data_IF_904964208443
#
_entry.id   IF_904964208443
#
_cell.length_a   1.000
_cell.length_b   1.000
_cell.length_c   1.000
_cell.angle_alpha   90.00
_cell.angle_beta   90.00
_cell.angle_gamma   90.00
#
_symmetry.space_group_name_H-M   'P 1'
#
loop_
_entity.id
_entity.type
_entity.pdbx_description
1 polymer ?
#
# COMPACT_ATOMS: atom_id res chain seq x y z
N UNK A 1 -6.77 -3.83 5.13
CA UNK A 1 -6.24 -2.30 5.74
C UNK A 1 -6.76 -2.14 6.80
N UNK A 2 -6.12 -1.42 7.78
CA UNK A 2 -6.66 -0.79 8.77
C UNK A 2 -6.21 0.87 8.90
N UNK A 3 -6.95 1.39 9.51
CA UNK A 3 -6.85 2.68 10.22
C UNK A 3 -5.99 2.94 11.36
N UNK A 4 -5.68 4.36 11.54
CA UNK A 4 -5.30 4.66 13.32
C UNK A 4 -5.22 5.71 13.54
N UNK A 5 -5.80 6.28 14.72
CA UNK A 5 -6.25 7.57 14.85
C UNK A 5 -5.10 8.24 15.16
N UNK A 6 -5.37 9.82 14.47
CA UNK A 6 -4.54 10.08 14.30
C UNK A 6 -3.62 10.46 13.16
N UNK A 7 -3.81 9.38 12.10
CA UNK A 7 -3.33 9.02 10.43
C UNK A 7 -4.29 9.46 9.63
N UNK A 8 -3.80 10.11 8.56
CA UNK A 8 -5.01 10.43 7.59
C UNK A 8 -4.86 9.50 6.75
N UNK A 9 -3.74 8.89 6.86
CA UNK A 9 -3.97 7.25 5.52
C UNK A 9 -4.23 5.79 6.00
N UNK A 10 -4.71 5.13 5.22
CA UNK A 10 -4.69 3.65 5.71
C UNK A 10 -3.72 3.14 5.70
N UNK A 11 -3.27 2.14 6.22
CA UNK A 11 -2.36 1.46 6.13
C UNK A 11 -2.96 -0.41 5.20
N UNK A 12 -2.29 -0.65 4.33
CA UNK A 12 -2.37 -2.00 3.80
C UNK A 12 -1.39 -2.89 4.49
N UNK A 13 -1.88 -4.09 4.92
CA UNK A 13 -1.65 -4.67 5.65
C UNK A 13 -1.74 -6.71 5.09
N UNK A 14 -1.00 -7.34 5.54
CA UNK A 14 -1.46 -9.02 5.03
C UNK A 14 -0.84 -9.72 6.11
N UNK A 15 -1.91 -10.67 6.34
CA UNK A 15 -1.49 -12.18 7.16
C UNK A 15 -0.77 -13.45 5.65
N UNK A 16 0.53 -13.96 5.95
CA UNK A 16 0.91 -14.64 5.14
C UNK A 16 0.50 -15.87 5.11
N UNK A 17 -0.01 -17.25 4.23
CA UNK A 17 -0.55 -18.25 4.45
C UNK A 17 -1.68 -18.95 5.52
N UNK A 18 -2.02 -18.08 6.39
CA UNK A 18 -3.33 -18.11 7.30
C UNK A 18 -4.03 -16.94 8.15
N UNK A 19 -5.01 -16.83 8.32
CA UNK A 19 -5.54 -15.80 8.95
C UNK A 19 -5.03 -15.90 10.52
N UNK A 20 -4.65 -16.75 10.86
CA UNK A 20 -3.92 -16.28 12.41
C UNK A 20 -2.43 -16.12 11.94
N UNK A 21 -1.55 -15.96 11.27
CA UNK A 21 -0.59 -15.51 10.93
C UNK A 21 -0.47 -14.05 11.59
N UNK A 22 1.03 -13.58 11.91
CA UNK A 22 1.21 -12.16 12.31
C UNK A 22 1.15 -11.32 11.24
N UNK A 23 0.16 -10.08 11.49
CA UNK A 23 -0.06 -9.17 10.37
C UNK A 23 1.38 -8.43 10.44
N UNK A 24 1.67 -8.39 8.20
CA UNK A 24 2.86 -8.01 7.81
C UNK A 24 2.23 -6.30 7.24
N UNK A 25 2.86 -5.70 7.11
CA UNK A 25 2.75 -4.21 6.96
C UNK A 25 3.05 -4.35 4.96
N UNK A 26 2.14 -3.94 4.25
CA UNK A 26 2.63 -4.30 3.34
C UNK A 26 3.01 -3.11 2.30
N UNK A 27 2.01 -2.10 2.43
CA UNK A 27 2.65 -0.40 2.56
C UNK A 27 1.55 0.64 3.22
N UNK A 28 2.52 1.43 3.96
CA UNK A 28 2.21 2.54 4.93
C UNK A 28 1.81 3.80 3.53
N UNK A 29 0.41 4.12 3.54
CA UNK A 29 0.08 5.38 2.87
C UNK A 29 0.82 6.42 3.58
N UNK A 30 0.79 6.99 4.95
CA UNK A 30 0.98 7.37 5.99
C UNK A 30 2.63 8.05 5.42
N UNK A 31 2.97 7.26 5.54
CA UNK A 31 4.97 7.43 5.03
C UNK A 31 5.01 7.47 3.67
N UNK A 32 4.01 6.85 2.87
CA UNK A 32 4.43 7.22 1.11
C UNK A 32 3.71 8.75 0.76
N UNK A 33 3.09 9.12 1.91
CA UNK A 33 2.63 10.74 1.67
C UNK A 33 3.33 11.83 2.25
N UNK A 34 4.39 11.50 2.77
CA UNK A 34 5.16 12.87 3.84
C UNK A 34 5.96 13.50 2.33
N UNK A 35 5.12 14.95 2.14
CA UNK A 35 6.08 15.62 1.75
C UNK A 35 4.89 15.60 0.75
N UNK A 36 3.60 15.34 0.38
CA UNK A 36 2.68 15.39 -1.03
C UNK A 36 1.78 16.03 -0.25
N UNK A 37 1.28 17.23 -0.68
CA UNK A 37 -0.07 18.17 -0.49
C UNK A 37 -1.13 16.94 -0.84
N UNK A 38 -1.28 16.00 -1.44
CA UNK A 38 -1.93 14.89 -2.11
C UNK A 38 -1.68 13.76 -2.13
N UNK A 39 -2.19 12.40 -1.90
CA UNK A 39 -1.66 11.26 -2.06
C UNK A 39 -2.53 10.34 -2.08
N UNK A 40 -2.61 9.49 -3.64
CA UNK A 40 -3.72 8.07 -3.97
C UNK A 40 -3.10 6.99 -3.63
N UNK A 41 -3.32 6.46 -3.31
CA UNK A 41 -3.01 4.60 -4.28
C UNK A 41 -4.43 4.21 -4.34
N UNK A 42 -4.27 3.53 -6.07
CA UNK A 42 -5.41 3.38 -7.26
C UNK A 42 -5.57 2.20 -6.98
N UNK A 43 -4.39 1.29 -7.74
CA UNK A 43 -4.17 -0.24 -7.86
C UNK A 43 -3.90 -0.58 -7.04
N UNK A 44 -4.23 -1.87 -6.37
CA UNK A 44 -3.58 -2.81 -5.46
C UNK A 44 -3.39 -4.14 -5.74
N UNK A 45 -2.40 -4.56 -6.46
CA UNK A 45 -2.81 -6.39 -6.99
C UNK A 45 -1.34 -6.78 -6.86
N UNK A 46 -2.09 -7.91 -6.14
CA UNK A 46 -0.62 -8.94 -5.95
C UNK A 46 -0.92 -9.84 -6.47
N UNK A 47 0.76 -10.39 -7.24
CA UNK A 47 0.33 -11.45 -7.61
C UNK A 47 0.14 -12.38 -7.49
N UNK A 48 -0.16 -13.48 -7.95
CA UNK A 48 -1.17 -15.05 -8.06
C UNK A 48 -0.20 -15.89 -6.77
N UNK A 49 0.77 -15.61 -6.69
CA UNK A 49 2.00 -16.24 -5.95
C UNK A 49 2.02 -15.36 -4.14
N UNK A 50 1.84 -14.09 -4.30
CA UNK A 50 1.73 -13.40 -3.63
C UNK A 50 3.19 -12.71 -3.30
N UNK A 51 3.95 -12.95 -3.58
CA UNK A 51 5.56 -12.29 -3.90
C UNK A 51 5.75 -11.06 -4.54
N UNK A 52 4.69 -10.15 -5.23
CA UNK A 52 5.17 -9.11 -5.57
C UNK A 52 3.46 -8.64 -5.28
N UNK A 53 3.72 -7.05 -5.21
CA UNK A 53 2.73 -6.27 -5.13
C UNK A 53 2.65 -5.00 -6.46
N UNK A 54 1.84 -4.81 -7.45
CA UNK A 54 1.68 -4.00 -8.65
C UNK A 54 1.12 -2.68 -7.59
N UNK A 55 1.16 -1.81 -7.34
CA UNK A 55 0.50 -0.98 -7.19
C UNK A 55 0.44 0.41 -7.76
N UNK A 56 -0.06 1.81 -7.77
CA UNK A 56 -0.54 3.13 -8.17
C UNK A 56 -0.60 4.32 -7.52
N UNK A 57 0.44 5.05 -7.73
CA UNK A 57 -0.13 6.61 -6.75
C UNK A 57 0.15 7.26 -7.51
N UNK A 58 -0.74 8.37 -7.31
CA UNK A 58 -1.20 10.26 -7.84
C UNK A 58 -0.85 10.47 -6.06
N UNK A 59 0.19 11.94 -6.90
CA UNK A 59 0.98 13.04 -6.05
C UNK A 59 -0.17 14.15 -6.53
N UNK A 60 -0.56 14.32 -7.18
CA UNK A 60 -1.21 15.72 -7.65
C UNK A 60 -2.91 15.87 -7.77
N UNK A 61 -3.20 14.67 -7.61
CA UNK A 61 -4.88 14.50 -8.02
C UNK A 61 -5.50 14.66 -9.18
N UNK A 62 -4.66 14.16 -10.20
CA UNK A 62 -5.30 14.64 -11.44
C UNK A 62 -5.45 12.84 -12.21
N UNK A 63 -5.47 12.41 -11.12
CA UNK A 63 -5.61 10.76 -11.51
C UNK A 63 -4.79 10.39 -12.50
N UNK A 64 -3.39 10.76 -12.35
CA UNK A 64 -2.09 10.60 -13.46
C UNK A 64 -1.49 9.36 -12.32
N UNK A 65 -1.10 7.78 -12.75
CA UNK A 65 -0.80 7.31 -11.86
C UNK A 65 0.40 7.00 -12.31
N UNK A 66 1.37 7.11 -11.40
CA UNK A 66 2.68 6.48 -11.68
C UNK A 66 2.51 4.84 -11.12
N UNK A 67 2.70 3.71 -11.70
CA UNK A 67 3.02 2.47 -11.16
C UNK A 67 4.18 2.02 -10.70
N UNK A 68 4.09 1.20 -9.74
CA UNK A 68 5.01 0.72 -9.06
C UNK A 68 5.10 -1.08 -8.98
N UNK A 69 6.05 -1.77 -8.71
CA UNK A 69 6.27 -3.15 -8.40
C UNK A 69 6.78 -3.05 -7.29
N UNK A 70 6.64 -3.82 -6.39
CA UNK A 70 7.35 -4.09 -4.95
C UNK A 70 7.61 -5.81 -4.65
N UNK A 71 8.32 -5.60 -4.61
CA UNK A 71 8.51 -7.07 -3.73
C UNK A 71 8.35 -7.00 -2.87
N UNK A 72 7.35 -8.37 -2.14
CA UNK A 72 7.15 -8.48 -0.63
C UNK A 72 7.64 -9.59 -0.20
N UNK A 73 8.75 -10.04 -0.79
CA UNK A 73 9.78 -10.93 0.22
C UNK A 73 10.68 -10.40 0.58
N UNK A 74 11.52 -9.11 0.96
CA UNK A 74 11.97 -7.84 1.38
C UNK A 74 11.57 -6.70 2.10
#
# INVERSE_FOLDING_TARGET
TRTEQGKQYPIYARKKGSVDALEEIVLDQNELAKGFKFFNISAFVPSDDGNLLAYSTDTTGYRQYKLQVKDLRT
#
